data_IF_263423377163
#
_entry.id   IF_263423377163
#
_cell.length_a   1.000
_cell.length_b   1.000
_cell.length_c   1.000
_cell.angle_alpha   90.00
_cell.angle_beta   90.00
_cell.angle_gamma   90.00
#
_symmetry.space_group_name_H-M   'P 1'
#
loop_
_entity.id
_entity.type
_entity.pdbx_description
1 polymer ?
#
# COMPACT_ATOMS: atom_id res chain seq x y z
N UNK A 1 3.72 4.66 13.19
CA UNK A 1 2.83 3.79 12.60
C UNK A 1 2.27 3.94 11.88
N UNK A 2 2.27 3.68 10.54
CA UNK A 2 1.01 4.07 9.33
C UNK A 2 -0.37 3.87 9.94
N UNK A 3 -1.37 4.54 9.00
CA UNK A 3 -2.83 3.79 9.16
C UNK A 3 -3.67 4.50 7.57
N UNK A 4 -4.53 3.84 7.46
CA UNK A 4 -4.98 3.31 6.08
C UNK A 4 -6.31 3.02 6.13
N UNK A 5 -7.15 3.51 5.01
CA UNK A 5 -8.68 3.21 4.85
C UNK A 5 -8.99 3.41 3.63
N UNK A 6 -9.48 1.91 2.54
CA UNK A 6 -10.35 1.89 1.99
C UNK A 6 -11.70 1.51 1.80
N UNK A 7 -12.21 2.30 0.53
CA UNK A 7 -13.73 2.50 0.31
C UNK A 7 -13.80 1.68 -0.95
N UNK A 8 -14.32 0.73 -1.16
CA UNK A 8 -14.72 -0.01 -2.47
C UNK A 8 -15.90 0.16 -2.93
N UNK A 9 -15.97 0.09 -4.13
CA UNK A 9 -17.00 0.95 -4.97
C UNK A 9 -17.96 1.83 -4.28
N UNK A 10 -17.37 2.84 -3.52
CA UNK A 10 -17.47 4.00 -2.87
C UNK A 10 -17.39 4.54 -3.06
N UNK A 11 -17.55 6.15 -4.00
CA UNK A 11 -17.30 6.94 -4.73
C UNK A 11 -16.89 8.45 -3.58
N UNK A 12 -16.30 8.44 -2.08
CA UNK A 12 -16.79 9.59 -1.38
C UNK A 12 -15.13 9.72 -1.13
N UNK A 13 -14.39 10.83 -1.16
CA UNK A 13 -12.86 11.58 -0.77
C UNK A 13 -13.44 11.88 0.15
N UNK A 14 -14.16 12.34 0.33
CA UNK A 14 -14.95 13.32 1.89
C UNK A 14 -14.96 12.39 3.09
N UNK A 15 -15.38 11.32 2.69
CA UNK A 15 -15.62 9.86 3.82
C UNK A 15 -14.26 9.46 4.29
N UNK A 16 -13.08 8.90 3.36
CA UNK A 16 -12.53 8.51 2.95
C UNK A 16 -11.31 9.31 4.02
N UNK A 17 -11.56 10.94 3.75
CA UNK A 17 -10.54 11.82 4.51
C UNK A 17 -10.90 12.17 6.17
N UNK A 18 -12.44 12.27 5.91
CA UNK A 18 -13.16 11.99 7.38
C UNK A 18 -12.64 10.40 7.97
N UNK A 19 -12.51 9.25 7.74
CA UNK A 19 -12.15 8.43 8.15
C UNK A 19 -10.38 8.30 8.77
N UNK A 20 -9.98 8.62 7.56
CA UNK A 20 -8.32 8.46 8.47
C UNK A 20 -7.86 9.55 9.19
N UNK A 21 -8.35 11.11 9.05
CA UNK A 21 -7.87 11.73 10.18
C UNK A 21 -8.47 11.22 11.46
N UNK A 22 -9.17 10.50 11.77
CA UNK A 22 -9.24 9.47 13.40
C UNK A 22 -8.30 9.07 13.63
N UNK A 23 -7.56 8.56 12.67
CA UNK A 23 -6.35 7.72 12.89
C UNK A 23 -4.79 8.32 12.25
N UNK A 24 -4.83 9.69 12.57
CA UNK A 24 -3.86 10.66 11.95
C UNK A 24 -2.84 10.39 12.88
N UNK A 25 -2.81 9.94 14.02
CA UNK A 25 -2.35 9.86 15.07
C UNK A 25 -1.45 9.03 14.80
N UNK A 26 -1.67 8.21 14.17
CA UNK A 26 -0.47 7.01 14.13
C UNK A 26 0.58 7.54 13.18
N UNK A 27 0.33 7.99 12.08
CA UNK A 27 1.06 8.43 10.67
C UNK A 27 1.34 10.21 10.67
N UNK A 28 1.96 10.96 11.73
CA UNK A 28 1.62 12.71 11.36
C UNK A 28 2.36 13.17 10.38
N UNK A 29 3.06 12.76 9.54
CA UNK A 29 4.17 13.25 8.46
C UNK A 29 3.42 13.69 7.36
N UNK A 30 2.45 13.28 6.87
CA UNK A 30 1.65 13.20 5.48
C UNK A 30 0.26 13.10 5.73
N UNK A 31 -0.89 13.06 5.41
CA UNK A 31 -2.38 12.44 5.13
C UNK A 31 -2.63 12.60 3.20
N UNK A 32 -2.87 11.43 3.13
CA UNK A 32 -3.26 11.93 1.56
C UNK A 32 -4.53 10.69 1.41
N UNK A 33 -5.14 11.43 0.36
CA UNK A 33 -6.38 10.99 0.01
C UNK A 33 -6.17 10.59 -1.42
N UNK A 34 -6.73 9.37 -2.08
CA UNK A 34 -6.24 9.18 -3.75
C UNK A 34 -6.82 8.35 -4.25
N UNK A 35 -7.13 8.75 -5.31
CA UNK A 35 -8.15 7.88 -6.28
C UNK A 35 -7.42 7.54 -7.46
N UNK A 36 -7.88 6.02 -8.43
CA UNK A 36 -7.00 5.49 -9.16
C UNK A 36 -7.92 5.62 -10.50
N UNK A 37 -7.62 6.17 -11.95
CA UNK A 37 -8.35 5.75 -13.12
C UNK A 37 -8.86 3.98 -13.47
N UNK A 38 -10.48 4.01 -13.16
CA UNK A 38 -10.45 2.66 -13.53
C UNK A 38 -10.61 1.32 -12.23
N UNK A 39 -10.28 2.15 -11.21
CA UNK A 39 -10.07 1.22 -9.60
C UNK A 39 -11.45 1.78 -9.53
N UNK A 40 -12.70 0.71 -8.94
CA UNK A 40 -13.47 1.74 -8.15
C UNK A 40 -13.06 1.77 -6.60
N UNK A 41 -12.04 2.10 -6.24
CA UNK A 41 -11.36 2.38 -5.05
C UNK A 41 -10.96 3.91 -4.12
N UNK A 42 -11.85 4.69 -3.21
CA UNK A 42 -10.97 5.39 -2.61
C UNK A 42 -10.30 5.07 -1.51
N UNK A 43 -8.76 5.53 -1.66
CA UNK A 43 -7.71 5.16 -0.59
C UNK A 43 -7.40 6.35 0.25
N UNK A 44 -7.49 6.56 1.37
CA UNK A 44 -6.66 7.23 2.40
C UNK A 44 -5.50 6.83 3.36
N UNK A 45 -4.19 7.10 3.10
CA UNK A 45 -3.13 7.06 4.30
C UNK A 45 -2.85 7.94 5.07
N UNK A 46 -2.40 7.52 6.54
CA UNK A 46 -1.94 8.61 7.30
C UNK A 46 -0.49 7.71 7.69
N UNK A 47 1.05 8.26 7.29
CA UNK A 47 1.95 8.19 7.20
C UNK A 47 2.87 8.32 8.18
N UNK A 48 3.64 7.48 8.77
CA UNK A 48 5.40 7.75 9.26
C UNK A 48 6.23 7.69 8.68
N UNK A 49 6.94 8.76 8.33
CA UNK A 49 8.17 8.19 7.09
C UNK A 49 9.18 7.63 7.54
N UNK A 50 9.47 6.79 7.61
CA UNK A 50 10.50 5.44 7.69
C UNK A 50 11.67 5.32 6.62
N UNK A 51 11.01 4.71 5.90
CA UNK A 51 11.83 4.15 4.34
C UNK A 51 11.25 5.02 3.49
N UNK A 52 11.66 5.80 2.49
CA UNK A 52 11.58 6.50 1.33
C UNK A 52 10.84 7.07 1.87
N UNK A 53 11.79 8.51 2.86
CA UNK A 53 11.10 9.69 2.96
C UNK A 53 10.51 10.97 2.46
N UNK A 54 11.56 10.66 0.61
CA UNK A 54 11.17 11.55 -0.14
C UNK A 54 9.96 11.02 -1.32
N UNK A 55 9.42 10.04 -1.47
CA UNK A 55 9.06 9.82 -2.24
C UNK A 55 8.19 8.12 -2.59
N UNK A 56 8.06 8.07 -1.13
CA UNK A 56 7.13 6.75 -0.53
C UNK A 56 5.73 6.77 -0.15
N UNK A 57 5.24 8.18 -0.71
CA UNK A 57 3.97 8.91 -0.27
C UNK A 57 2.71 7.66 -0.70
N UNK A 58 1.73 7.26 0.30
CA UNK A 58 0.72 6.35 -0.22
C UNK A 58 -0.83 6.94 0.11
N UNK A 59 -1.40 6.87 -1.04
CA UNK A 59 -1.56 5.55 -1.65
C UNK A 59 -0.83 5.38 -3.17
N UNK A 60 -0.07 4.27 -3.11
CA UNK A 60 0.92 4.23 -4.22
C UNK A 60 -0.13 3.47 -5.71
N UNK A 61 -0.12 3.97 -6.54
CA UNK A 61 -0.89 3.62 -7.76
C UNK A 61 0.32 3.53 -8.96
N UNK A 62 0.47 1.94 -9.36
CA UNK A 62 1.13 1.74 -10.47
C UNK A 62 0.12 0.83 -11.53
N UNK A 63 0.20 0.54 -12.90
CA UNK A 63 -0.29 0.04 -14.04
C UNK A 63 -1.75 -0.35 -13.73
N UNK A 64 -2.46 0.37 -13.40
CA UNK A 64 -3.76 0.24 -13.07
C UNK A 64 -4.20 -0.65 -11.50
N UNK A 65 -3.41 -0.43 -10.83
CA UNK A 65 -3.53 -1.31 -9.56
C UNK A 65 -3.05 -0.18 -8.55
N UNK A 66 -3.94 0.53 -7.43
CA UNK A 66 -4.12 1.22 -5.98
C UNK A 66 -3.41 0.58 -5.37
N UNK A 67 -2.42 1.04 -4.49
CA UNK A 67 -1.97 0.02 -2.21
C UNK A 67 -1.84 0.89 -1.54
N UNK A 68 -2.55 0.53 -0.49
CA UNK A 68 -2.43 1.57 0.77
C UNK A 68 -1.93 0.51 1.38
N UNK A 69 -0.58 0.66 2.40
CA UNK A 69 0.23 -0.57 3.22
C UNK A 69 0.25 0.29 4.96
N UNK A 70 0.60 -0.41 5.60
CA UNK A 70 1.08 -0.15 7.49
C UNK A 70 1.70 -1.17 7.55
N UNK A 71 3.15 -1.06 7.44
CA UNK A 71 4.04 -1.53 7.99
C UNK A 71 5.35 -1.57 7.07
N UNK A 72 6.05 -2.79 7.35
CA UNK A 72 7.46 -2.77 6.51
C UNK A 72 7.57 -3.98 6.00
N UNK A 73 8.08 -3.99 4.81
CA UNK A 73 8.76 -5.14 3.89
C UNK A 73 10.23 -5.82 4.03
N UNK A 74 9.96 -6.63 5.00
CA UNK A 74 11.87 -6.34 5.05
C UNK A 74 12.89 -7.04 4.04
N UNK A 75 12.79 -8.00 3.52
CA UNK A 75 12.86 -8.37 2.41
C UNK A 75 12.75 -7.69 0.86
N UNK A 76 12.65 -6.36 0.69
CA UNK A 76 11.84 -5.70 -0.43
C UNK A 76 13.31 -5.14 -1.10
N UNK A 77 14.61 -5.66 -0.38
CA UNK A 77 15.80 -5.45 -1.43
C UNK A 77 16.26 -6.60 -2.29
N UNK A 78 15.60 -7.75 -1.82
CA UNK A 78 16.03 -8.89 -2.58
C UNK A 78 15.12 -9.17 -3.22
N UNK A 79 13.80 -8.70 -3.41
CA UNK A 79 12.63 -8.65 -3.88
C UNK A 79 12.63 -7.80 -5.45
N UNK A 80 13.18 -7.04 -5.35
CA UNK A 80 13.69 -5.96 -6.24
C UNK A 80 14.67 -6.14 -7.42
N UNK A 81 15.61 -6.90 -6.44
CA UNK A 81 16.72 -7.29 -7.45
C UNK A 81 16.08 -8.38 -8.12
N UNK A 82 15.06 -9.58 -7.96
CA UNK A 82 14.17 -10.64 -8.36
C UNK A 82 13.29 -9.88 -9.54
N UNK A 83 12.77 -8.62 -8.88
CA UNK A 83 11.63 -8.02 -10.10
C UNK A 83 12.24 -6.81 -11.18
N UNK A 84 13.45 -6.60 -10.81
CA UNK A 84 13.57 -5.61 -11.48
C UNK A 84 13.91 -4.21 -11.16
N UNK A 85 15.45 -3.48 -10.34
CA UNK A 85 14.74 -2.65 -9.78
C UNK A 85 14.43 -1.37 -10.86
N UNK A 86 14.76 -1.39 -12.46
CA UNK A 86 14.14 -0.20 -13.16
C UNK A 86 12.98 -0.10 -13.48
N UNK A 87 11.83 -1.05 -12.94
CA UNK A 87 10.53 -1.45 -12.84
C UNK A 87 9.93 -0.62 -11.94
N UNK A 88 10.97 -0.03 -10.39
CA UNK A 88 10.28 0.65 -9.36
C UNK A 88 10.12 1.84 -9.79
N UNK A 89 9.19 2.95 -8.77
CA UNK A 89 9.03 4.24 -8.96
C UNK A 89 9.10 4.87 -8.36
N UNK A 90 9.03 4.35 -6.93
CA UNK A 90 9.58 4.97 -5.72
C UNK A 90 10.76 3.83 -4.84
N UNK A 91 11.23 4.41 -3.74
CA UNK A 91 12.24 3.94 -2.52
C UNK A 91 11.39 3.24 -1.48
N UNK A 92 9.83 2.78 -1.61
CA UNK A 92 9.30 2.25 -0.68
C UNK A 92 8.78 0.88 -0.64
N UNK A 93 9.52 0.16 0.30
CA UNK A 93 9.30 -0.96 0.74
C UNK A 93 8.18 -1.67 0.34
N UNK A 94 6.81 -0.74 0.03
CA UNK A 94 5.34 -1.26 -0.19
C UNK A 94 5.23 -1.34 -1.53
N UNK A 95 6.17 -0.73 -2.12
CA UNK A 95 5.91 -0.60 -3.81
C UNK A 95 6.01 -2.23 -4.45
N UNK A 96 6.81 -2.82 -3.63
CA UNK A 96 7.21 -4.31 -3.92
C UNK A 96 5.99 -5.54 -4.02
N UNK A 97 4.82 -4.76 -3.35
CA UNK A 97 3.48 -5.35 -3.18
C UNK A 97 2.90 -5.62 -4.07
N UNK A 98 3.19 -4.35 -5.16
CA UNK A 98 2.57 -3.92 -6.49
C UNK A 98 2.79 -5.06 -7.05
N UNK A 99 4.56 -5.06 -7.37
CA UNK A 99 5.13 -5.69 -8.47
C UNK A 99 4.95 -7.26 -8.55
N UNK A 100 4.76 -7.47 -6.92
CA UNK A 100 4.86 -8.76 -6.61
C UNK A 100 3.34 -10.10 -6.88
N UNK A 101 2.36 -8.54 -6.96
CA UNK A 101 0.85 -8.81 -7.28
C UNK A 101 1.30 -8.87 -8.72
N UNK A 102 1.87 -8.56 -9.87
CA UNK A 102 1.64 -8.21 -11.47
C UNK A 102 3.24 -9.71 -11.21
N UNK A 103 3.47 -10.50 -10.79
CA UNK A 103 4.81 -11.33 -11.24
C UNK A 103 3.73 -12.73 -11.40
N UNK A 104 4.37 -13.13 -12.32
CA UNK A 104 3.91 -15.01 -13.13
C UNK A 104 3.90 -15.85 -11.60
N UNK A 105 4.19 -14.96 -10.62
CA UNK A 105 4.58 -15.77 -9.54
C UNK A 105 3.10 -16.54 -9.21
N UNK A 106 3.15 -17.95 -8.68
CA UNK A 106 2.44 -17.95 -7.72
C UNK A 106 2.49 -17.88 -6.34
N UNK A 107 1.25 -17.95 -5.62
CA UNK A 107 1.13 -17.53 -4.08
C UNK A 107 2.40 -16.22 -3.44
N UNK A 108 2.34 -15.27 -4.96
CA UNK A 108 3.15 -14.12 -4.45
C UNK A 108 3.22 -13.54 -2.80
N UNK A 109 2.12 -13.67 -2.22
CA UNK A 109 1.98 -13.17 -0.85
C UNK A 109 2.49 -14.15 -0.05
N UNK A 110 3.07 -15.02 -0.38
CA UNK A 110 4.07 -16.02 0.81
C UNK A 110 5.63 -15.25 0.30
N UNK A 111 5.73 -14.85 -0.64
CA UNK A 111 6.58 -13.93 -0.51
C UNK A 111 7.58 -12.92 0.04
N UNK A 112 6.61 -12.58 1.31
CA UNK A 112 6.59 -11.00 1.77
C UNK A 112 6.92 -11.58 2.92
N UNK A 113 8.26 -11.22 3.10
CA UNK A 113 8.72 -11.21 4.71
C UNK A 113 8.62 -9.88 5.33
N UNK A 114 8.27 -9.56 6.82
CA UNK A 114 7.76 -8.37 7.16
C UNK A 114 6.58 -8.19 8.53
N UNK A 115 6.65 -7.20 8.60
CA UNK A 115 5.23 -6.73 9.87
C UNK A 115 4.38 -6.14 8.06
N UNK A 116 2.99 -6.25 8.09
CA UNK A 116 2.49 -5.61 7.15
C UNK A 116 0.90 -5.62 7.65
N UNK A 117 -0.14 -4.42 7.27
CA UNK A 117 -1.27 -5.36 6.75
C UNK A 117 -1.52 -3.86 5.30
N UNK A 118 -1.92 -4.59 4.40
CA UNK A 118 -2.13 -3.75 3.41
C UNK A 118 -3.88 -4.01 2.37
N UNK A 119 -4.16 -3.38 1.80
CA UNK A 119 -5.25 -3.46 0.52
C UNK A 119 -4.46 -3.01 -0.53
N UNK A 120 -4.47 -3.75 -1.40
CA UNK A 120 -4.58 -3.57 -2.90
C UNK A 120 -5.81 -3.55 -3.81
N UNK A 121 -6.43 -2.42 -4.26
CA UNK A 121 -7.24 -2.60 -5.10
C UNK A 121 -6.43 -2.47 -6.51
N UNK A 122 -7.95 -3.33 -7.50
CA UNK A 122 -7.67 -3.53 -9.09
C UNK A 122 -9.10 -3.72 -9.85
N UNK A 123 -9.36 -3.48 -10.67
CA UNK A 123 -10.41 -2.54 -11.31
C UNK A 123 -11.56 -3.73 -11.33
N UNK A 124 -11.36 -4.86 -10.69
CA UNK A 124 -12.40 -5.91 -10.54
C UNK A 124 -12.63 -6.04 -9.07
N UNK A 125 -11.57 -5.95 -8.14
CA UNK A 125 -11.56 -6.46 -6.97
C UNK A 125 -10.34 -5.84 -6.21
N UNK A 126 -10.67 -6.35 -4.79
CA UNK A 126 -9.13 -5.82 -3.80
C UNK A 126 -8.87 -7.50 -2.89
N UNK A 127 -7.33 -6.79 -2.75
CA UNK A 127 -6.79 -7.83 -1.95
C UNK A 127 -6.41 -6.93 -0.61
N UNK A 128 -7.15 -7.59 0.78
CA UNK A 128 -6.29 -7.40 2.05
C UNK A 128 -5.55 -8.23 2.44
N UNK A 129 -4.49 -8.10 3.09
CA UNK A 129 -3.77 -8.94 3.71
C UNK A 129 -2.94 -8.60 4.82
N UNK A 130 -2.87 -9.29 6.29
CA UNK A 130 -1.90 -9.14 7.17
C UNK A 130 -0.97 -10.00 7.12
N UNK A 131 -0.23 -9.62 7.96
CA UNK A 131 1.38 -10.40 7.93
C UNK A 131 0.76 -11.73 9.24
N UNK A 132 1.24 -12.59 9.22
CA UNK A 132 1.17 -14.04 9.42
C UNK A 132 0.82 -13.95 11.05
N UNK A 133 1.54 -13.17 11.90
CA UNK A 133 1.04 -13.11 13.78
C UNK A 133 0.19 -12.21 13.55
N UNK A 134 -0.31 -11.10 12.62
CA UNK A 134 -0.95 -10.18 12.90
C UNK A 134 -0.21 -8.84 13.93
N UNK A 135 1.06 -8.37 13.11
CA UNK A 135 1.95 -7.82 13.88
C UNK A 135 1.37 -6.24 13.58
N UNK A 136 0.87 -6.22 12.40
CA UNK A 136 0.26 -4.56 11.94
C UNK A 136 -1.34 -4.93 12.29
N UNK A 137 -2.18 -3.42 12.84
CA UNK A 137 -4.16 -4.22 13.01
C UNK A 137 -4.14 -3.31 11.89
#
# INVERSE_FOLDING_TARGET
MCGFVCLWKIDDPALAGRMVEKIAHRGPDEVRVSRAPNVPAVMAHCRLSIIGPADGSQPIYSAENLLVANGEIYNYADLRAILGESAFETSSDSETILHLFRSDRLRWITKLDGMFAFVLATPDRIIAARDPLGIKP
#
